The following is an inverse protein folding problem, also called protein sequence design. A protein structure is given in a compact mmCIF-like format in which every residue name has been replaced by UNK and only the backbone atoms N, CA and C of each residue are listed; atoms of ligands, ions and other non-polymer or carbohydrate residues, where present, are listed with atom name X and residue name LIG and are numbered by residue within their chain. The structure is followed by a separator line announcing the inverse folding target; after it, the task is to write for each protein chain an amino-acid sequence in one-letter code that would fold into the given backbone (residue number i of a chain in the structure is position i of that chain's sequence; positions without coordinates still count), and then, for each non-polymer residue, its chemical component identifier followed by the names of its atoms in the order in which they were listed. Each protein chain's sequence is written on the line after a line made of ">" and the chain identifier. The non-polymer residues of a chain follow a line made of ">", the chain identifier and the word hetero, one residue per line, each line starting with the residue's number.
data_IF_879562545222
#
_entry.id   IF_879562545222
#
_cell.length_a   1.000
_cell.length_b   1.000
_cell.length_c   1.000
_cell.angle_alpha   90.00
_cell.angle_beta   90.00
_cell.angle_gamma   90.00
#
_symmetry.space_group_name_H-M   'P 1'
#
loop_
_entity.id
_entity.type
_entity.pdbx_description
1 polymer ?
#
# COMPACT_ATOMS: atom_id res chain seq x y z
N UNK A 1 10.92 12.81 -2.46
CA UNK A 1 9.44 12.40 -2.00
C UNK A 1 8.44 13.82 -1.93
N UNK A 2 6.81 13.90 -1.99
CA UNK A 2 6.40 14.83 -1.52
C UNK A 2 5.19 14.36 -1.21
N UNK A 3 4.56 14.87 0.08
CA UNK A 3 2.94 14.47 0.37
C UNK A 3 1.82 14.54 0.02
N UNK A 4 1.37 13.97 -0.22
CA UNK A 4 -0.44 14.36 -1.05
C UNK A 4 -1.25 13.32 0.00
N UNK A 5 -1.96 14.11 0.23
CA UNK A 5 -3.52 13.21 0.76
C UNK A 5 -3.85 12.22 0.07
N UNK A 6 -4.59 11.58 0.62
CA UNK A 6 -5.61 9.95 0.14
C UNK A 6 -5.71 10.02 -1.52
N UNK A 7 -6.78 10.96 -1.00
CA UNK A 7 -7.68 11.35 -2.34
C UNK A 7 -6.78 11.67 -3.46
N UNK A 8 -6.35 13.01 -3.08
CA UNK A 8 -5.56 13.58 -4.27
C UNK A 8 -4.46 13.29 -4.91
N UNK A 9 -3.79 11.89 -4.29
CA UNK A 9 -2.94 11.11 -4.77
C UNK A 9 -3.55 10.39 -6.07
N UNK A 10 -4.79 9.63 -5.42
CA UNK A 10 -5.62 8.92 -6.62
C UNK A 10 -6.68 9.33 -7.50
N UNK A 11 -6.92 10.48 -7.72
CA UNK A 11 -7.70 11.54 -8.95
C UNK A 11 -6.51 11.91 -9.33
N UNK A 12 -4.96 12.44 -8.94
CA UNK A 12 -3.98 12.41 -9.72
C UNK A 12 -3.58 11.20 -11.22
N UNK A 13 -3.52 10.00 -10.36
CA UNK A 13 -3.69 9.37 -10.87
C UNK A 13 -4.45 8.74 -12.54
N UNK A 14 -5.49 8.71 -11.92
CA UNK A 14 -7.16 8.42 -12.77
C UNK A 14 -7.35 9.55 -13.97
N UNK A 15 -7.04 10.65 -13.49
CA UNK A 15 -6.78 12.13 -14.63
C UNK A 15 -5.96 11.64 -15.79
N UNK A 16 -4.64 11.61 -15.52
CA UNK A 16 -3.39 10.90 -16.05
C UNK A 16 -4.28 10.18 -17.21
N UNK A 17 -4.83 8.98 -16.77
CA UNK A 17 -5.69 8.01 -17.41
C UNK A 17 -6.62 8.57 -18.96
N UNK A 18 -7.36 10.20 -18.60
CA UNK A 18 -8.41 10.19 -19.02
C UNK A 18 -8.13 10.83 -20.22
N UNK A 19 -7.22 10.75 -21.05
CA UNK A 19 -6.72 11.76 -22.29
C UNK A 19 -5.42 11.59 -23.33
N UNK A 20 -4.52 10.78 -22.88
CA UNK A 20 -3.63 10.43 -23.61
C UNK A 20 -2.81 8.75 -23.29
N UNK A 21 -2.87 8.18 -23.77
CA UNK A 21 -2.51 6.71 -23.86
C UNK A 21 -0.89 6.69 -24.12
N UNK A 22 0.39 7.37 -23.73
CA UNK A 22 1.50 7.19 -23.48
C UNK A 22 1.74 5.92 -22.89
N UNK A 23 2.61 5.13 -23.90
CA UNK A 23 3.41 3.51 -23.03
C UNK A 23 4.24 3.95 -21.89
N UNK A 24 4.45 5.26 -21.72
CA UNK A 24 5.94 5.68 -20.85
C UNK A 24 5.73 6.45 -19.65
N UNK A 25 4.37 6.17 -19.54
CA UNK A 25 4.02 7.04 -18.18
C UNK A 25 3.60 6.61 -17.06
N UNK A 26 4.71 7.38 -15.65
CA UNK A 26 4.14 6.30 -14.24
C UNK A 26 3.04 6.18 -13.70
N UNK A 27 2.48 4.83 -13.51
CA UNK A 27 0.75 4.98 -13.27
C UNK A 27 0.60 3.72 -11.95
N UNK A 28 1.35 2.91 -12.05
CA UNK A 28 1.16 2.34 -10.51
C UNK A 28 2.04 2.44 -8.81
N UNK A 29 1.11 2.13 -8.37
CA UNK A 29 1.39 2.23 -6.81
C UNK A 29 2.21 1.51 -5.85
N UNK A 30 2.80 1.09 -5.15
CA UNK A 30 4.04 0.83 -4.48
C UNK A 30 3.58 1.02 -2.95
N UNK A 31 3.09 -0.09 -2.52
CA UNK A 31 2.47 -0.20 -1.41
C UNK A 31 3.82 -0.69 0.16
N UNK A 32 3.95 0.41 1.19
CA UNK A 32 5.23 -0.11 1.96
C UNK A 32 4.65 -0.45 3.32
N UNK A 33 4.27 -1.59 3.75
CA UNK A 33 3.66 -2.07 5.26
C UNK A 33 5.40 -2.44 5.75
N UNK A 34 5.60 -1.29 6.88
CA UNK A 34 6.54 -1.71 7.68
C UNK A 34 6.54 -2.11 9.40
N UNK A 35 6.48 -3.36 9.61
CA UNK A 35 6.65 -4.16 10.73
C UNK A 35 7.91 -4.22 11.46
N UNK A 36 8.13 -3.87 12.40
CA UNK A 36 9.78 -4.08 12.64
C UNK A 36 10.79 -4.41 12.38
N UNK A 37 11.50 -5.56 11.94
CA UNK A 37 12.63 -5.90 11.02
C UNK A 37 11.80 -6.35 9.24
N UNK A 38 11.26 -6.17 9.62
CA UNK A 38 10.17 -6.71 7.98
C UNK A 38 9.80 -5.59 7.33
N UNK A 39 9.68 -5.57 5.72
CA UNK A 39 9.12 -4.69 4.96
C UNK A 39 8.29 -5.58 4.34
N UNK A 40 7.14 -4.93 3.91
CA UNK A 40 6.02 -6.29 2.98
C UNK A 40 6.00 -5.01 2.10
N UNK A 41 5.76 -5.64 1.01
CA UNK A 41 5.44 -4.65 -0.64
C UNK A 41 4.37 -5.64 -1.22
N UNK A 42 3.67 -4.48 -1.60
CA UNK A 42 2.52 -4.34 -2.82
C UNK A 42 2.52 -3.52 -3.79
N UNK A 43 2.34 -4.07 -4.94
CA UNK A 43 2.71 -3.26 -6.40
C UNK A 43 1.08 -3.24 -7.05
N UNK A 44 -0.02 -2.15 -7.01
CA UNK A 44 -0.91 -2.15 -8.12
C UNK A 44 -0.75 -2.70 -9.39
N UNK A 45 -1.69 -3.33 -10.20
CA UNK A 45 -1.70 -3.46 -11.44
C UNK A 45 -1.59 -2.40 -12.56
N UNK A 46 -1.02 -2.33 -13.53
CA UNK A 46 -1.16 -0.78 -14.46
C UNK A 46 -2.83 -0.31 -14.18
N UNK A 47 -3.74 -0.89 -14.33
CA UNK A 47 -5.25 -0.14 -14.45
C UNK A 47 -5.44 0.56 -12.92
N UNK A 48 -4.88 -0.15 -11.73
CA UNK A 48 -4.65 0.46 -10.25
C UNK A 48 -6.35 -0.04 -9.62
N UNK A 49 -6.67 -0.89 -9.61
CA UNK A 49 -7.79 -1.50 -9.94
C UNK A 49 -7.61 -3.27 -8.79
N UNK A 50 -6.24 -3.51 -8.75
CA UNK A 50 -5.91 -4.18 -8.22
C UNK A 50 -5.03 -4.73 -7.29
N UNK A 51 -4.22 -4.84 -5.62
CA UNK A 51 -2.79 -5.36 -5.41
C UNK A 51 -2.56 -6.40 -5.56
N UNK A 52 -1.43 -6.27 -6.15
CA UNK A 52 -0.53 -7.97 -6.27
C UNK A 52 0.63 -7.73 -5.23
N UNK A 53 0.82 -8.72 -4.55
CA UNK A 53 1.93 -8.79 -3.47
C UNK A 53 3.33 -9.37 -3.76
N UNK A 54 4.62 -8.38 -3.98
CA UNK A 54 6.06 -8.62 -3.83
C UNK A 54 6.52 -9.41 -3.41
N UNK A 55 7.40 -10.39 -3.44
CA UNK A 55 8.32 -11.29 -2.89
C UNK A 55 9.79 -10.87 -3.00
N UNK A 56 10.08 -9.47 -2.33
CA UNK A 56 11.80 -9.08 -2.45
C UNK A 56 11.89 -8.82 -0.53
N UNK A 57 13.18 -9.34 -0.39
CA UNK A 57 13.70 -9.17 0.78
C UNK A 57 14.25 -7.59 0.91
N UNK A 58 13.74 -6.80 2.23
CA UNK A 58 13.93 -5.57 2.03
C UNK A 58 15.37 -4.98 1.69
N UNK A 59 16.12 -6.03 2.55
CA UNK A 59 18.07 -5.69 2.18
C UNK A 59 18.58 -5.55 0.99
N UNK A 60 17.90 -6.06 -0.10
CA UNK A 60 18.33 -5.57 -1.45
C UNK A 60 17.82 -4.56 -2.25
N UNK A 61 16.56 -4.40 -1.41
CA UNK A 61 15.40 -2.91 -2.29
C UNK A 61 16.10 -1.47 -2.31
N UNK A 62 17.37 -1.32 -1.62
CA UNK A 62 17.72 -0.01 -1.71
C UNK A 62 18.73 -0.09 -2.91
N UNK A 63 19.44 -1.26 -3.09
CA UNK A 63 20.83 -1.19 -3.79
C UNK A 63 20.60 -0.93 -5.40
N UNK A 64 19.71 -0.92 -5.83
CA UNK A 64 19.55 -0.60 -7.69
C UNK A 64 17.92 -0.90 -8.00
N UNK A 65 16.73 -1.57 -7.64
CA UNK A 65 15.72 -1.49 -8.78
C UNK A 65 14.56 -1.06 -7.71
N UNK A 66 13.82 -0.50 -8.76
CA UNK A 66 12.15 -0.80 -8.15
C UNK A 66 11.44 0.86 -9.38
N UNK A 67 12.09 1.86 -9.41
CA UNK A 67 11.25 3.34 -10.19
C UNK A 67 11.23 3.08 -11.43
N UNK A 68 12.18 2.15 -12.35
CA UNK A 68 11.92 2.03 -13.91
C UNK A 68 10.94 0.90 -13.99
N UNK A 69 11.22 -0.09 -13.13
CA UNK A 69 10.59 -1.44 -13.43
C UNK A 69 9.38 -1.04 -13.05
N UNK A 70 8.74 -0.83 -12.45
CA UNK A 70 7.29 -0.77 -12.01
C UNK A 70 6.60 0.44 -12.14
N UNK A 71 7.89 1.76 -13.02
CA UNK A 71 6.76 2.78 -13.82
C UNK A 71 5.54 3.53 -12.51
N UNK A 72 6.89 3.84 -11.46
CA UNK A 72 5.57 3.67 -10.16
C UNK A 72 5.38 5.57 -10.01
N UNK A 73 4.02 5.90 -9.88
CA UNK A 73 3.41 6.59 -9.52
C UNK A 73 3.33 7.96 -8.58
N UNK A 74 3.67 6.73 -7.17
CA UNK A 74 3.40 7.17 -5.86
C UNK A 74 3.49 5.97 -5.03
N UNK A 75 3.83 6.58 -3.86
CA UNK A 75 3.80 5.53 -2.49
C UNK A 75 2.74 5.11 -1.97
N UNK A 76 2.55 4.14 -1.34
CA UNK A 76 1.27 3.66 -0.05
C UNK A 76 2.16 3.71 1.23
N UNK A 77 2.60 4.45 2.23
CA UNK A 77 3.11 3.76 3.34
C UNK A 77 1.80 3.40 4.32
N UNK A 78 1.61 2.30 5.04
CA UNK A 78 0.77 2.10 6.19
C UNK A 78 0.98 2.90 7.17
N UNK A 79 0.32 3.15 7.77
CA UNK A 79 0.48 4.41 8.74
C UNK A 79 -1.11 3.93 9.89
N UNK A 80 -0.51 3.63 11.00
CA UNK A 80 -1.50 3.02 12.20
C UNK A 80 -2.24 4.20 12.99
N UNK A 81 -3.09 4.49 12.23
CA UNK A 81 -3.81 6.21 12.78
C UNK A 81 -4.54 5.50 14.17
N UNK A 82 -5.43 4.43 14.20
CA UNK A 82 -6.16 4.17 15.45
C UNK A 82 -5.12 3.92 16.44
N UNK A 83 -4.37 3.25 16.54
CA UNK A 83 -3.18 2.61 17.38
C UNK A 83 -2.19 4.30 18.39
N UNK A 84 -2.31 5.03 18.01
CA UNK A 84 -1.59 6.27 18.56
C UNK A 84 -1.30 6.21 20.05
N UNK A 85 -1.98 5.69 20.71
CA UNK A 85 -1.58 5.63 21.67
C UNK A 85 -1.08 4.22 22.33
N UNK A 86 0.52 4.13 23.19
CA UNK A 86 1.15 3.04 23.40
C UNK A 86 1.90 2.30 22.34
N UNK A 87 1.96 1.23 21.90
CA UNK A 87 3.07 0.68 21.09
C UNK A 87 2.57 1.39 19.15
N UNK A 88 1.41 1.72 19.54
CA UNK A 88 1.31 2.24 18.01
C UNK A 88 1.79 3.77 17.72
N UNK A 89 2.10 4.09 19.01
CA UNK A 89 3.14 6.03 18.85
C UNK A 89 4.58 5.65 18.07
N UNK A 90 4.54 3.79 19.13
CA UNK A 90 6.38 3.49 18.04
C UNK A 90 5.96 2.98 16.64
N UNK A 91 5.45 2.65 16.21
CA UNK A 91 5.31 2.42 15.40
C UNK A 91 5.30 3.14 14.17
N UNK A 92 4.11 4.16 14.29
CA UNK A 92 3.94 5.58 13.32
C UNK A 92 5.19 6.59 13.34
N UNK A 93 5.92 6.68 14.56
CA UNK A 93 7.42 7.31 14.36
C UNK A 93 8.41 5.97 13.70
N UNK A 94 8.78 5.15 13.57
CA UNK A 94 8.96 3.84 12.70
C UNK A 94 9.15 4.46 11.46
N UNK A 95 7.52 4.54 10.88
CA UNK A 95 7.57 5.12 9.45
C UNK A 95 7.75 5.98 8.94
N UNK A 96 7.29 7.30 9.79
CA UNK A 96 8.05 8.77 9.64
C UNK A 96 9.14 8.85 9.51
N UNK A 97 10.41 7.95 10.08
CA UNK A 97 11.55 8.36 10.01
C UNK A 97 12.02 7.21 8.83
N UNK A 98 11.76 6.06 8.64
CA UNK A 98 11.80 5.79 7.34
C UNK A 98 11.48 6.35 6.29
N UNK A 99 9.87 7.32 6.30
CA UNK A 99 9.83 7.87 4.86
C UNK A 99 10.84 9.31 4.42
N UNK A 100 11.00 9.92 6.23
CA UNK A 100 12.29 10.60 5.96
C UNK A 100 13.67 9.96 5.28
N UNK A 101 13.80 9.36 6.18
CA UNK A 101 15.22 8.61 5.27
C UNK A 101 14.94 8.20 3.75
N UNK A 102 14.33 7.57 3.60
CA UNK A 102 14.10 7.82 1.78
C UNK A 102 13.68 9.02 0.94
N UNK A 103 12.97 9.94 1.60
CA UNK A 103 13.09 11.19 1.26
C UNK A 103 14.90 11.67 0.74
N UNK A 104 15.14 11.58 2.00
CA UNK A 104 16.69 12.14 1.94
C UNK A 104 17.37 11.64 1.18
N UNK A 105 17.41 10.57 0.31
CA UNK A 105 18.07 10.04 -0.46
C UNK A 105 18.07 10.87 -1.86
N UNK A 106 17.27 11.77 -1.96
CA UNK A 106 16.97 12.33 -3.19
C UNK A 106 16.77 11.02 -5.08
N UNK A 107 16.87 10.03 -4.86
CA UNK A 107 16.73 9.01 -5.59
C UNK A 107 15.17 9.19 -6.04
N UNK A 108 13.92 9.52 -5.00
CA UNK A 108 12.49 9.60 -5.29
C UNK A 108 12.01 10.79 -5.62
N UNK A 109 12.69 11.71 -6.51
CA UNK A 109 12.38 13.21 -6.37
C UNK A 109 11.31 13.29 -7.82
N UNK A 110 10.17 14.02 -7.19
CA UNK A 110 9.39 14.06 -8.46
C UNK A 110 8.24 12.99 -7.63
N UNK A 111 8.17 11.48 -7.20
CA UNK A 111 7.30 11.34 -7.09
C UNK A 111 6.48 11.41 -5.67
N UNK A 112 5.27 10.88 -5.66
CA UNK A 112 4.51 11.54 -4.58
C UNK A 112 4.68 10.49 -3.25
N UNK A 113 3.71 10.69 -2.37
CA UNK A 113 3.52 9.32 -1.11
C UNK A 113 2.17 9.79 -0.22
N UNK A 114 1.67 9.19 0.32
CA UNK A 114 0.35 9.12 0.77
C UNK A 114 0.12 8.13 2.38
N UNK A 115 -0.19 8.39 3.51
CA UNK A 115 -0.39 7.25 4.16
C UNK A 115 -1.47 6.40 3.93
N UNK A 116 -2.19 5.41 4.40
CA UNK A 116 -3.07 4.70 4.50
C UNK A 116 -3.66 3.72 5.33
N UNK A 117 -4.40 4.26 6.41
CA UNK A 117 -4.86 2.98 7.62
C UNK A 117 -6.00 2.48 6.69
N UNK A 118 -5.76 0.76 6.72
CA UNK A 118 -7.21 -0.11 6.05
C UNK A 118 -8.30 0.46 7.33
N UNK A 119 -8.53 0.89 8.46
CA UNK A 119 -9.24 1.23 9.58
C UNK A 119 -10.72 0.02 9.52
N UNK A 120 -10.11 -0.85 9.00
CA UNK A 120 -10.44 -2.24 9.34
C UNK A 120 -10.04 -2.63 10.75
N UNK A 121 -10.74 -3.00 11.99
CA UNK A 121 -9.95 -4.12 13.11
C UNK A 121 -9.03 -4.40 12.52
N UNK A 122 -7.62 -3.59 12.90
CA UNK A 122 -6.46 -4.75 12.33
C UNK A 122 -6.51 -5.71 13.13
N UNK A 123 -6.61 -5.93 14.39
CA UNK A 123 -6.73 -7.09 15.15
C UNK A 123 -7.72 -8.19 15.43
N UNK A 124 -8.87 -7.66 14.36
CA UNK A 124 -10.25 -8.39 14.54
C UNK A 124 -9.75 -9.58 13.37
N UNK A 125 -9.13 -8.85 12.22
CA UNK A 125 -8.88 -9.22 10.87
C UNK A 125 -7.84 -9.67 11.03
N UNK A 126 -6.79 -9.56 11.48
CA UNK A 126 -5.82 -10.63 11.48
C UNK A 126 -5.95 -11.86 12.37
N UNK A 127 -6.68 -11.89 13.48
CA UNK A 127 -7.02 -12.95 13.76
C UNK A 127 -7.87 -14.04 13.12
N UNK A 128 -8.52 -13.34 12.30
CA UNK A 128 -9.65 -14.11 11.16
C UNK A 128 -8.41 -14.38 9.65
N UNK A 129 -7.73 -13.71 9.76
CA UNK A 129 -7.09 -14.00 8.92
C UNK A 129 -5.63 -15.56 9.78
N UNK A 130 -5.79 -15.14 10.70
CA UNK A 130 -4.11 -16.05 11.03
C UNK A 130 -5.31 -17.21 11.19
N UNK A 131 -6.36 -17.61 11.86
CA UNK A 131 -7.20 -18.16 11.68
C UNK A 131 -7.54 -19.09 10.37
N UNK A 132 -7.97 -18.69 9.65
CA UNK A 132 -8.73 -18.99 8.06
C UNK A 132 -6.99 -19.72 7.51
N UNK A 133 -6.03 -19.64 7.85
CA UNK A 133 -4.22 -19.36 7.73
C UNK A 133 -4.11 -20.83 8.38
N UNK A 134 -4.14 -20.78 9.76
CA UNK A 134 -4.11 -21.99 10.79
C UNK A 134 -4.76 -23.09 10.26
N UNK A 135 -6.50 -23.04 9.85
CA UNK A 135 -7.14 -23.75 9.24
C UNK A 135 -6.55 -24.62 8.03
N UNK A 136 -6.27 -23.81 6.73
CA UNK A 136 -5.64 -23.87 5.62
C UNK A 136 -4.94 -24.70 5.70
N UNK A 137 -3.80 -24.24 6.77
CA UNK A 137 -2.16 -25.17 6.69
C UNK A 137 -2.29 -26.68 7.37
N UNK A 138 -3.62 -26.44 8.46
CA UNK A 138 -3.75 -27.71 9.12
C UNK A 138 -3.96 -29.05 8.48
N UNK A 139 -4.97 -28.56 7.36
CA UNK A 139 -5.91 -29.05 6.95
C UNK A 139 -5.01 -29.66 5.26
N UNK A 140 -4.47 -28.45 4.46
CA UNK A 140 -3.46 -28.77 3.53
C UNK A 140 -2.49 -29.22 4.24
N UNK A 141 -1.94 -29.71 4.75
CA UNK A 141 -0.86 -30.29 5.51
C UNK A 141 0.86 -29.53 4.75
N UNK A 142 0.68 -27.65 4.96
CA UNK A 142 1.15 -27.30 4.14
C UNK A 142 2.79 -26.48 5.63
N UNK A 143 3.60 -26.63 4.94
CA UNK A 143 4.69 -26.04 5.82
C UNK A 143 4.50 -25.07 6.30
N UNK A 144 5.40 -24.59 7.75
CA UNK A 144 4.36 -23.54 8.67
C UNK A 144 4.90 -22.58 8.11
N UNK A 145 6.73 -22.75 7.32
CA UNK A 145 7.14 -21.37 6.85
C UNK A 145 6.77 -21.18 5.79
N UNK A 146 5.55 -21.73 4.78
CA UNK A 146 4.76 -21.16 3.86
C UNK A 146 3.48 -20.46 4.14
N UNK A 147 3.43 -20.60 5.23
CA UNK A 147 2.26 -19.99 6.42
C UNK A 147 2.51 -18.39 6.24
N UNK A 148 3.61 -18.46 6.95
CA UNK A 148 4.40 -17.03 7.20
C UNK A 148 4.77 -16.36 5.55
N UNK A 149 5.25 -16.79 5.42
CA UNK A 149 5.35 -16.23 3.31
C UNK A 149 3.59 -15.82 3.20
N UNK A 150 2.90 -16.61 2.98
CA UNK A 150 1.82 -16.15 2.75
C UNK A 150 0.93 -14.94 3.81
N UNK A 151 1.01 -15.13 4.60
CA UNK A 151 0.39 -13.68 5.97
C UNK A 151 1.45 -12.85 5.23
N UNK A 152 2.95 -12.90 5.50
CA UNK A 152 4.13 -11.51 4.67
C UNK A 152 3.92 -10.87 3.41
N UNK A 153 3.01 -11.58 2.16
CA UNK A 153 1.95 -11.10 1.09
C UNK A 153 0.93 -10.69 1.48
N UNK A 154 0.33 -11.02 2.10
CA UNK A 154 -1.35 -10.15 2.35
C UNK A 154 -0.91 -8.95 2.86
N UNK A 155 -0.19 -8.66 4.13
CA UNK A 155 -0.02 -7.42 4.95
C UNK A 155 -0.55 -6.24 4.02
N UNK A 156 0.97 -5.87 3.14
CA UNK A 156 0.72 -5.07 2.25
C UNK A 156 -0.26 -4.56 1.37
N UNK A 157 -0.48 -6.30 0.35
CA UNK A 157 -1.10 -5.76 -0.72
C UNK A 157 -2.72 -5.88 -0.06
N UNK A 158 -3.22 -6.25 1.48
CA UNK A 158 -4.44 -5.71 1.64
C UNK A 158 -4.02 -4.03 2.26
N UNK A 159 -3.58 -3.83 2.80
CA UNK A 159 -3.19 -2.33 2.52
C UNK A 159 -3.16 -1.71 1.26
N UNK A 160 -2.87 -2.04 0.03
CA UNK A 160 -2.93 -1.26 -0.81
C UNK A 160 -4.31 -1.20 -1.75
N UNK A 161 -4.78 -2.91 -1.42
CA UNK A 161 -5.87 -2.76 -1.92
C UNK A 161 -7.32 -1.65 -1.47
N UNK A 162 -7.02 -2.05 0.07
CA UNK A 162 -8.00 -0.85 0.85
C UNK A 162 -7.93 0.20 0.47
N UNK A 163 -6.75 1.27 0.38
CA UNK A 163 -6.76 2.55 -0.52
C UNK A 163 -7.60 2.48 -1.92
N UNK A 164 -7.38 1.38 -2.66
CA UNK A 164 -7.77 1.43 -4.13
C UNK A 164 -9.08 1.73 -3.75
N UNK A 165 -9.58 0.43 -3.08
CA UNK A 165 -11.20 0.63 -3.32
C UNK A 165 -11.72 1.59 -2.17
N UNK A 166 -10.91 2.41 -1.10
CA UNK A 166 -11.61 3.29 -0.76
C UNK A 166 -11.65 4.71 -1.02
N UNK A 167 -10.27 4.71 -2.10
CA UNK A 167 -10.35 6.21 -2.89
C UNK A 167 -11.31 5.84 -3.82
N UNK A 168 -11.72 5.10 -4.66
CA UNK A 168 -12.65 4.64 -5.48
C UNK A 168 -14.42 4.96 -5.03
N UNK A 169 -14.43 4.45 -3.97
CA UNK A 169 -15.65 4.74 -3.27
C UNK A 169 -15.41 6.01 -3.12
N UNK A 170 -14.97 6.87 -2.57
CA UNK A 170 -14.92 8.59 -2.53
C UNK A 170 -15.58 9.22 -3.70
N UNK A 171 -14.69 8.64 -4.65
CA UNK A 171 -14.97 9.19 -5.71
C UNK A 171 -16.35 8.98 -6.30
N UNK A 172 -16.69 8.00 -6.29
CA UNK A 172 -18.01 7.65 -6.42
C UNK A 172 -19.40 7.98 -6.23
N UNK A 173 -18.98 8.52 -4.52
CA UNK A 173 -20.31 9.38 -3.57
C UNK A 173 -20.17 10.63 -4.01
N UNK A 174 -18.99 11.28 -4.30
CA UNK A 174 -18.94 12.71 -4.82
C UNK A 174 -19.23 12.86 -6.24
N UNK A 175 -19.31 11.94 -7.26
CA UNK A 175 -20.40 12.17 -8.48
C UNK A 175 -21.29 11.66 -8.26
N UNK A 176 -22.16 11.14 -7.29
CA UNK A 176 -23.44 10.82 -7.05
C UNK A 176 -24.09 12.39 -6.34
N UNK A 177 -23.48 12.69 -5.00
CA UNK A 177 -23.87 14.24 -4.75
C UNK A 177 -24.09 15.24 -6.19
N UNK A 178 -23.48 15.22 -6.95
CA UNK A 178 -23.45 16.32 -8.15
C UNK A 178 -24.83 16.01 -8.69
N UNK A 179 -25.23 14.77 -8.82
CA UNK A 179 -26.62 14.41 -9.42
C UNK A 179 -27.87 14.30 -8.60
N UNK A 180 -27.46 14.72 -8.19
CA UNK A 180 -29.25 14.92 -6.93
C UNK A 180 -29.17 16.55 -6.83
N UNK A 181 -28.24 17.24 -7.18
CA UNK A 181 -28.76 18.71 -7.06
C UNK A 181 -28.91 19.03 -8.24
N UNK A 182 -29.49 18.53 -9.39
CA UNK A 182 -30.00 18.97 -10.74
C UNK A 182 -31.07 18.30 -11.25
#
# INVERSE_FOLDING_TARGET
>A
MKYAKPLKLYLELTKKNAGLWKPTECHRLLCLDICNRYVHLAVSNPDNTIAIPLRYDFCCAYDNLMISDYNLAGFIFRYPYKLIEGKGKLLAAEVENFVCAMCKTGQLRGLKYTYWDDCINTLDTDLVLNHHLEFICNHLNLPEDLSQDIMDKFYASRVLQGYIDGAKMMVEIDRGEDKLDN
#
